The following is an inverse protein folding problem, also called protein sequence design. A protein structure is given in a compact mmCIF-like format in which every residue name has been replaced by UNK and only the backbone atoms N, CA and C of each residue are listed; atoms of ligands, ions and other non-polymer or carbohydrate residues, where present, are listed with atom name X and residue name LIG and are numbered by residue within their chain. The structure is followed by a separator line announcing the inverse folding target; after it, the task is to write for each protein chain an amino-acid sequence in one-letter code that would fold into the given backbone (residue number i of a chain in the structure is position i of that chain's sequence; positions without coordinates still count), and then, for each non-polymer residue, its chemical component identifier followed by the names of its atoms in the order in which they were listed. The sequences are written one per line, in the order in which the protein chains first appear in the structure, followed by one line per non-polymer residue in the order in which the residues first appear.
data_IF_466305109849
#
_entry.id   IF_466305109849
#
_cell.length_a   1.000
_cell.length_b   1.000
_cell.length_c   1.000
_cell.angle_alpha   90.00
_cell.angle_beta   90.00
_cell.angle_gamma   90.00
#
_symmetry.space_group_name_H-M   'P 1'
#
loop_
_entity.id
_entity.type
_entity.pdbx_description
1 polymer ?
#
# COMPACT_ATOMS: atom_id res chain seq x y z
N UNK A 1 17.05 10.25 0.32
CA UNK A 1 17.76 10.79 -1.22
C UNK A 1 19.14 11.22 -0.96
N UNK A 2 20.30 10.90 -1.12
CA UNK A 2 21.50 11.69 -1.45
C UNK A 2 20.90 13.05 -1.62
N UNK A 3 21.65 14.42 -0.87
CA UNK A 3 21.71 15.63 -1.32
C UNK A 3 21.64 16.30 -2.91
N UNK A 4 22.62 15.23 -3.61
CA UNK A 4 22.99 16.07 -5.12
C UNK A 4 22.45 15.13 -5.86
N UNK A 5 21.13 13.99 -5.69
CA UNK A 5 20.53 12.77 -6.81
C UNK A 5 19.31 13.91 -7.34
N UNK A 6 20.22 13.99 -8.92
CA UNK A 6 19.04 14.49 -9.57
C UNK A 6 18.45 13.60 -10.62
N UNK A 7 17.37 12.79 -10.06
CA UNK A 7 16.61 11.64 -11.57
C UNK A 7 16.95 11.94 -13.11
N UNK A 8 16.94 10.99 -13.35
CA UNK A 8 17.35 11.30 -15.11
C UNK A 8 15.90 12.12 -15.08
N UNK A 9 16.02 12.99 -16.32
CA UNK A 9 14.60 13.37 -16.92
C UNK A 9 14.20 14.66 -15.66
N UNK A 10 14.53 14.73 -14.61
CA UNK A 10 13.93 15.85 -13.73
C UNK A 10 15.03 16.54 -13.56
N UNK A 11 14.64 18.10 -13.04
CA UNK A 11 15.14 19.29 -12.54
C UNK A 11 15.04 19.04 -11.04
N UNK A 12 15.35 20.06 -9.84
CA UNK A 12 15.11 20.29 -8.84
C UNK A 12 14.38 21.76 -8.97
N UNK A 13 13.18 21.49 -8.92
CA UNK A 13 12.14 22.61 -8.84
C UNK A 13 12.43 23.78 -7.98
N UNK A 14 12.03 25.07 -8.50
CA UNK A 14 12.57 26.54 -8.03
C UNK A 14 11.35 26.80 -6.64
N UNK A 15 10.48 26.47 -6.91
CA UNK A 15 9.32 26.59 -6.18
C UNK A 15 9.03 25.73 -5.24
N UNK A 16 9.37 25.19 -3.88
CA UNK A 16 9.08 24.35 -2.70
C UNK A 16 7.47 23.96 -3.04
N UNK A 17 6.12 24.49 -3.44
CA UNK A 17 4.93 24.67 -3.54
C UNK A 17 4.14 24.74 -4.98
N UNK A 18 3.57 24.02 -5.09
CA UNK A 18 2.32 24.20 -6.31
C UNK A 18 1.48 25.14 -5.69
N UNK A 19 1.30 26.02 -6.68
CA UNK A 19 0.23 26.72 -7.12
C UNK A 19 -1.39 26.83 -7.63
N UNK A 20 -2.00 27.15 -7.16
CA UNK A 20 -3.79 27.13 -7.88
C UNK A 20 -4.52 28.61 -8.26
N UNK A 21 -4.83 28.33 -9.44
CA UNK A 21 -5.93 30.16 -10.03
C UNK A 21 -6.83 30.32 -9.02
N UNK A 22 -6.76 29.55 -8.00
CA UNK A 22 -8.10 29.84 -7.21
C UNK A 22 -8.17 28.48 -5.94
N UNK A 23 -9.21 28.52 -5.27
CA UNK A 23 -9.59 27.66 -3.87
C UNK A 23 -9.24 26.42 -4.48
N UNK A 24 -8.26 25.45 -3.94
CA UNK A 24 -7.65 24.30 -3.86
C UNK A 24 -8.79 23.21 -2.96
N UNK A 25 -9.13 22.23 -3.67
CA UNK A 25 -10.23 21.56 -3.06
C UNK A 25 -9.33 20.03 -3.07
N UNK A 26 -9.34 19.10 -2.16
CA UNK A 26 -8.68 17.66 -2.23
C UNK A 26 -10.09 16.48 -2.31
N UNK A 27 -9.58 16.08 -2.97
CA UNK A 27 -10.39 14.64 -3.33
C UNK A 27 -9.45 13.34 -3.07
N UNK A 28 -9.42 11.93 -2.14
CA UNK A 28 -8.44 11.18 -2.22
C UNK A 28 -9.22 10.24 -3.12
N UNK A 29 -8.76 9.31 -3.76
CA UNK A 29 -9.16 8.60 -4.62
C UNK A 29 -8.56 7.13 -4.19
N UNK A 30 -7.59 6.83 -3.35
CA UNK A 30 -7.53 6.16 -2.78
C UNK A 30 -6.36 5.71 -2.30
N UNK A 31 -5.60 4.54 -1.74
CA UNK A 31 -4.84 3.83 -1.25
C UNK A 31 -4.17 2.20 -1.88
N UNK A 32 -3.28 1.90 -2.17
CA UNK A 32 -2.94 0.50 -2.47
C UNK A 32 -1.94 0.47 -1.36
N UNK A 33 -1.76 -0.57 -0.58
CA UNK A 33 -0.84 -0.90 0.42
C UNK A 33 -0.26 -2.57 -0.40
N UNK A 34 1.26 -2.38 -0.33
CA UNK A 34 2.41 -3.82 -0.34
C UNK A 34 2.96 -3.91 0.85
N UNK A 35 3.39 -4.97 1.58
CA UNK A 35 3.97 -5.26 2.27
C UNK A 35 5.36 -4.07 2.29
N UNK A 36 5.70 -3.48 1.29
CA UNK A 36 6.84 -3.01 1.12
C UNK A 36 6.84 -0.97 0.80
N UNK A 37 5.84 -0.84 0.31
CA UNK A 37 4.92 0.22 -0.35
C UNK A 37 3.62 0.33 -0.20
N UNK A 38 3.73 1.97 0.39
CA UNK A 38 2.10 2.70 0.53
C UNK A 38 2.19 3.87 -0.61
N UNK A 39 1.17 2.78 -1.87
CA UNK A 39 0.59 4.68 -2.74
C UNK A 39 -0.65 4.91 -2.46
N UNK A 40 -0.36 6.18 -2.33
CA UNK A 40 -1.82 6.94 -1.98
C UNK A 40 -1.54 8.18 -2.99
N UNK A 41 -3.34 8.08 -3.62
CA UNK A 41 -3.51 8.40 -4.78
C UNK A 41 -4.64 10.33 -4.69
N UNK A 42 -4.19 11.09 -4.40
CA UNK A 42 -4.96 12.69 -4.20
C UNK A 42 -4.65 13.04 -5.65
N UNK A 43 -6.15 13.73 -5.92
CA UNK A 43 -6.46 15.25 -6.57
C UNK A 43 -6.74 16.07 -5.81
N UNK A 44 -6.11 17.28 -6.63
CA UNK A 44 -5.97 18.65 -6.04
C UNK A 44 -6.71 19.69 -7.40
N UNK A 45 -7.62 19.95 -7.11
CA UNK A 45 -8.71 21.07 -7.97
C UNK A 45 -8.92 22.22 -7.55
N UNK A 46 -9.28 23.59 -8.52
CA UNK A 46 -10.28 24.69 -7.92
C UNK A 46 -11.43 24.30 -7.66
N UNK A 47 -12.08 25.26 -6.83
CA UNK A 47 -13.65 25.01 -6.24
C UNK A 47 -14.68 24.73 -6.99
N UNK A 48 -14.12 26.04 -8.02
CA UNK A 48 -15.26 26.55 -9.35
C UNK A 48 -15.66 25.04 -10.44
N UNK A 49 -14.17 24.33 -10.67
CA UNK A 49 -14.58 23.25 -11.54
C UNK A 49 -15.10 21.86 -10.88
N UNK A 50 -14.78 22.17 -9.04
CA UNK A 50 -16.21 21.27 -8.24
C UNK A 50 -17.47 21.43 -8.70
N UNK A 51 -17.74 22.34 -8.09
CA UNK A 51 -19.35 23.00 -8.24
C UNK A 51 -19.97 22.61 -9.69
N UNK A 52 -19.52 23.03 -10.74
CA UNK A 52 -19.42 23.06 -11.83
C UNK A 52 -19.87 21.34 -12.20
N UNK A 53 -19.03 20.37 -11.58
CA UNK A 53 -19.16 19.07 -12.10
C UNK A 53 -20.06 18.13 -11.09
N UNK A 54 -20.68 18.90 -9.62
CA UNK A 54 -22.08 18.81 -8.94
C UNK A 54 -23.22 19.17 -9.71
N UNK A 55 -23.31 19.67 -10.52
CA UNK A 55 -24.42 20.45 -11.24
C UNK A 55 -25.04 19.38 -12.61
N UNK A 56 -23.45 19.08 -12.95
CA UNK A 56 -23.36 18.38 -14.40
C UNK A 56 -23.65 16.69 -14.09
N UNK A 57 -23.40 16.40 -12.80
CA UNK A 57 -24.10 14.68 -12.34
C UNK A 57 -24.98 14.57 -12.05
N UNK A 58 -25.71 13.90 -12.41
CA UNK A 58 -26.61 12.91 -11.47
C UNK A 58 -26.48 12.90 -9.97
N UNK A 59 -26.97 13.42 -9.09
CA UNK A 59 -27.44 13.35 -7.99
C UNK A 59 -27.53 12.03 -7.71
N UNK A 60 -26.68 10.86 -7.51
CA UNK A 60 -26.87 10.00 -6.73
C UNK A 60 -26.86 9.75 -5.24
N UNK A 61 -28.35 9.40 -5.37
CA UNK A 61 -29.36 9.57 -3.78
C UNK A 61 -28.54 8.60 -3.27
N UNK A 62 -27.76 8.30 -2.27
CA UNK A 62 -27.01 7.83 -1.22
C UNK A 62 -28.32 6.64 -0.86
N UNK A 63 -28.50 5.62 -1.71
CA UNK A 63 -29.17 4.33 -1.36
C UNK A 63 -28.15 3.28 -0.21
N UNK A 64 -28.41 3.85 0.81
CA UNK A 64 -27.47 2.91 1.87
C UNK A 64 -28.75 2.19 1.71
N UNK A 65 -28.19 0.73 0.97
CA UNK A 65 -28.08 -0.36 0.97
C UNK A 65 -26.90 -0.29 1.29
N UNK A 66 -26.24 -0.80 2.44
CA UNK A 66 -24.93 -1.62 2.25
C UNK A 66 -25.16 -2.94 1.64
N UNK A 67 -25.01 -3.22 0.27
CA UNK A 67 -24.66 -4.39 -0.36
C UNK A 67 -22.64 -4.66 0.76
N UNK A 68 -23.41 -5.30 1.63
CA UNK A 68 -22.29 -6.20 2.30
C UNK A 68 -21.57 -7.36 0.51
N UNK A 69 -20.42 -6.32 0.12
CA UNK A 69 -19.78 -7.18 -0.78
C UNK A 69 -19.18 -7.69 -0.03
N UNK A 70 -19.11 -9.13 1.06
CA UNK A 70 -18.10 -9.47 1.86
C UNK A 70 -16.84 -9.92 0.58
N UNK A 71 -16.01 -8.47 0.80
CA UNK A 71 -14.60 -8.65 0.14
C UNK A 71 -13.90 -9.71 1.23
N UNK A 72 -13.67 -11.01 0.45
CA UNK A 72 -13.22 -11.64 1.04
C UNK A 72 -11.95 -11.06 1.48
N UNK A 73 -11.22 -11.28 2.84
CA UNK A 73 -10.05 -10.56 3.62
C UNK A 73 -8.71 -11.58 3.24
N UNK A 74 -9.50 -12.66 2.52
CA UNK A 74 -8.40 -13.47 1.72
C UNK A 74 -8.36 -13.13 -0.05
N UNK A 75 -9.30 -12.48 -0.55
CA UNK A 75 -8.86 -12.47 -1.99
C UNK A 75 -7.94 -11.33 -2.34
N UNK A 76 -6.83 -12.34 -2.18
CA UNK A 76 -5.65 -11.34 -2.44
C UNK A 76 -5.77 -10.98 -4.47
N UNK A 77 -6.18 -9.72 -4.42
CA UNK A 77 -6.44 -9.58 -5.73
C UNK A 77 -4.55 -9.42 -6.44
N UNK A 78 -4.16 -10.78 -6.92
CA UNK A 78 -3.21 -10.85 -7.51
C UNK A 78 -2.81 -10.05 -8.76
N UNK A 79 -2.32 -8.62 -8.70
CA UNK A 79 -1.69 -7.74 -9.70
C UNK A 79 -0.91 -8.69 -10.10
N UNK A 80 -1.15 -9.78 -11.95
CA UNK A 80 -0.67 -10.15 -12.29
C UNK A 80 0.55 -9.32 -13.13
N UNK A 81 1.61 -8.77 -12.74
CA UNK A 81 2.70 -8.33 -12.50
C UNK A 81 3.86 -9.54 -13.72
N UNK A 82 3.28 -9.90 -14.90
CA UNK A 82 3.94 -10.85 -15.14
C UNK A 82 5.48 -10.54 -15.14
N UNK A 83 6.00 -11.46 -14.09
CA UNK A 83 7.15 -11.60 -14.02
C UNK A 83 7.82 -11.00 -12.69
N UNK A 84 6.90 -11.38 -11.69
CA UNK A 84 7.70 -11.40 -10.32
C UNK A 84 7.61 -12.74 -9.93
N UNK A 85 8.64 -13.46 -9.64
CA UNK A 85 8.54 -14.87 -9.01
C UNK A 85 8.52 -14.84 -7.65
N UNK A 86 7.67 -15.40 -7.02
CA UNK A 86 6.76 -16.11 -6.05
C UNK A 86 8.49 -15.19 -4.69
N UNK A 87 7.86 -14.08 -3.58
CA UNK A 87 8.65 -14.45 -2.41
C UNK A 87 8.32 -15.73 -0.97
N UNK A 88 9.25 -16.80 -1.59
CA UNK A 88 9.61 -17.31 -1.32
C UNK A 88 10.08 -16.84 0.20
N UNK A 89 9.64 -16.63 1.16
CA UNK A 89 9.90 -16.32 2.85
C UNK A 89 10.76 -17.44 3.15
N UNK A 90 12.23 -17.74 3.18
CA UNK A 90 13.23 -18.48 3.96
C UNK A 90 12.37 -19.14 5.73
N UNK A 91 12.48 -20.49 5.69
CA UNK A 91 11.78 -20.65 7.14
C UNK A 91 12.57 -20.35 8.07
N UNK A 92 12.45 -19.81 9.43
CA UNK A 92 13.03 -19.28 10.32
C UNK A 92 13.92 -21.05 11.28
N UNK A 93 14.99 -21.11 11.06
CA UNK A 93 15.69 -22.33 11.61
C UNK A 93 15.71 -22.90 12.73
N UNK A 94 15.17 -24.11 12.72
CA UNK A 94 14.46 -24.83 13.66
C UNK A 94 15.15 -24.35 15.44
N UNK A 95 14.74 -24.85 15.92
CA UNK A 95 15.09 -24.36 17.79
C UNK A 95 15.73 -25.82 17.84
N UNK A 96 17.51 -25.71 18.44
CA UNK A 96 17.93 -26.72 19.10
C UNK A 96 17.23 -28.05 19.92
N UNK A 97 17.07 -29.07 19.62
CA UNK A 97 16.15 -29.66 20.13
C UNK A 97 17.74 -30.27 21.50
N UNK A 98 17.03 -29.62 22.15
CA UNK A 98 18.64 -30.19 23.52
C UNK A 98 18.18 -31.64 24.22
N UNK A 99 19.23 -31.95 23.38
CA UNK A 99 19.50 -33.82 23.83
C UNK A 99 19.52 -33.78 25.21
N UNK A 100 18.40 -34.94 25.61
CA UNK A 100 18.85 -35.43 26.72
C UNK A 100 19.96 -36.52 27.18
N UNK A 101 20.67 -36.30 27.80
CA UNK A 101 21.89 -36.94 28.10
C UNK A 101 21.30 -37.93 28.75
N UNK A 102 22.12 -39.50 27.99
CA UNK A 102 21.75 -40.83 28.48
C UNK A 102 22.24 -40.77 29.67
N UNK A 103 21.39 -41.16 30.93
CA UNK A 103 21.84 -42.12 31.71
C UNK A 103 22.43 -43.49 31.60
N UNK A 104 23.76 -43.73 31.59
CA UNK A 104 24.61 -44.68 31.43
C UNK A 104 24.24 -45.18 33.08
N UNK A 105 23.54 -46.57 33.39
CA UNK A 105 23.31 -47.06 34.60
C UNK A 105 24.78 -48.15 34.23
N UNK A 106 26.03 -48.24 34.81
CA UNK A 106 26.29 -49.53 34.86
C UNK A 106 26.37 -50.69 35.69
N UNK A 107 25.57 -51.81 34.88
CA UNK A 107 25.51 -53.56 35.68
C UNK A 107 27.53 -53.55 35.49
N UNK A 108 27.33 -53.92 37.06
CA UNK A 108 28.45 -53.84 37.48
C UNK A 108 29.39 -55.63 36.82
N UNK A 109 31.24 -55.74 37.67
CA UNK A 109 31.21 -56.68 38.11
C UNK A 109 33.04 -56.31 38.82
#
# INVERSE_FOLDING_TARGET
TPPDYQPPGFKEGTLDNIMFEGEPVFLSVGEVVTPFHVLRVKVTTDSDRMEQLDRELPKVEDSTAARTVESDPNEQVEINVRGCPALSLPSPPGSEGRGKGVVGSDPGK
#
